data_IF_350761776608
#
_entry.id   IF_350761776608
#
_cell.length_a   1.000
_cell.length_b   1.000
_cell.length_c   1.000
_cell.angle_alpha   90.00
_cell.angle_beta   90.00
_cell.angle_gamma   90.00
#
_symmetry.space_group_name_H-M   'P 1'
#
loop_
_entity.id
_entity.type
_entity.pdbx_description
1 polymer ?
#
# COMPACT_ATOMS: atom_id res chain seq x y z
N UNK A 1 2.49 9.27 -26.19
CA UNK A 1 2.41 7.75 -26.63
C UNK A 1 1.85 7.79 -24.70
N UNK A 2 0.26 8.30 -24.88
CA UNK A 2 -0.42 7.88 -23.31
C UNK A 2 -0.34 6.14 -23.49
N UNK A 3 0.34 5.00 -22.91
CA UNK A 3 0.39 3.95 -22.38
C UNK A 3 -1.01 3.66 -21.10
N UNK A 4 -2.11 2.87 -21.29
CA UNK A 4 -2.80 2.82 -20.08
C UNK A 4 -2.09 2.00 -19.30
N UNK A 5 -1.64 2.27 -17.93
CA UNK A 5 -1.35 1.91 -16.61
C UNK A 5 -1.94 1.27 -15.37
N UNK A 6 -1.50 0.88 -14.65
CA UNK A 6 -2.23 0.61 -13.60
C UNK A 6 -1.31 1.14 -12.25
N UNK A 7 -1.42 1.35 -11.31
CA UNK A 7 -1.13 1.49 -10.24
C UNK A 7 -1.78 0.12 -8.74
N UNK A 8 -0.53 -0.75 -8.09
CA UNK A 8 -1.00 -1.41 -7.80
C UNK A 8 -0.89 -1.02 -6.40
N UNK A 9 -1.44 -0.69 -5.03
CA UNK A 9 -1.09 -0.16 -3.89
C UNK A 9 -1.47 -1.61 -3.03
N UNK A 10 -0.59 -2.44 -2.75
CA UNK A 10 -0.70 -3.52 -2.28
C UNK A 10 -0.17 -3.05 -0.43
N UNK A 11 -1.58 -3.68 0.32
CA UNK A 11 -2.06 -3.84 1.62
C UNK A 11 -2.19 -4.79 2.80
N UNK A 12 -1.80 -4.65 4.13
CA UNK A 12 -1.76 -5.94 5.03
C UNK A 12 -3.23 -6.37 5.09
N UNK A 13 -4.48 -5.10 5.33
CA UNK A 13 -5.53 -5.12 5.62
C UNK A 13 -6.14 -4.24 6.17
N UNK A 14 -7.78 -4.36 6.22
CA UNK A 14 -8.74 -3.40 7.30
C UNK A 14 -8.45 -2.73 8.60
N UNK A 15 -7.68 -3.64 9.32
CA UNK A 15 -7.44 -3.43 10.38
C UNK A 15 -6.24 -2.45 10.23
N UNK A 16 -5.24 -2.41 9.54
CA UNK A 16 -3.98 -1.75 10.00
C UNK A 16 -3.98 -0.44 9.63
N UNK A 17 -3.78 0.32 10.48
CA UNK A 17 -3.95 1.58 10.17
C UNK A 17 -2.98 2.35 9.43
N UNK A 18 -2.09 2.15 9.55
CA UNK A 18 -1.18 2.64 8.39
C UNK A 18 -1.63 1.97 6.99
N UNK A 19 -2.35 1.27 7.37
CA UNK A 19 -3.17 0.97 5.57
C UNK A 19 -3.92 1.55 4.98
N UNK A 20 -4.73 1.86 6.33
CA UNK A 20 -5.94 3.07 6.22
C UNK A 20 -5.69 4.70 5.72
N UNK A 21 -4.63 4.71 6.36
CA UNK A 21 -4.24 6.04 5.95
C UNK A 21 -3.42 5.95 4.70
N UNK A 22 -2.61 5.45 4.15
CA UNK A 22 -2.19 5.10 2.93
C UNK A 22 -3.16 5.05 1.53
N UNK A 23 -4.04 4.26 2.14
CA UNK A 23 -5.28 4.48 1.09
C UNK A 23 -6.24 5.42 0.81
N UNK A 24 -5.81 6.54 1.71
CA UNK A 24 -6.80 7.51 1.52
C UNK A 24 -6.13 8.59 1.15
N UNK A 25 -4.29 8.37 1.53
CA UNK A 25 -3.69 9.57 0.40
C UNK A 25 -3.83 8.83 -1.06
N UNK A 26 -3.93 7.93 -1.08
CA UNK A 26 -3.92 7.67 -2.90
C UNK A 26 -5.13 8.14 -3.59
N UNK A 27 -6.58 7.74 -2.70
CA UNK A 27 -7.54 8.27 -3.02
C UNK A 27 -7.78 10.05 -3.34
N UNK A 28 -7.05 10.10 -2.10
CA UNK A 28 -7.83 12.00 -1.76
C UNK A 28 -6.81 12.50 -2.74
N UNK A 29 -5.34 12.52 -3.15
CA UNK A 29 -4.16 13.09 -3.57
C UNK A 29 -3.70 12.57 -4.51
N UNK A 30 -4.00 11.41 -4.92
CA UNK A 30 -3.33 10.93 -6.55
C UNK A 30 -4.40 10.48 -7.33
N UNK A 31 -5.78 9.86 -7.35
CA UNK A 31 -6.76 9.28 -7.73
C UNK A 31 -6.93 9.93 -8.86
N UNK A 32 -6.99 10.89 -8.60
CA UNK A 32 -7.82 12.28 -10.46
C UNK A 32 -6.56 12.62 -10.95
N UNK A 33 -5.28 12.60 -10.32
CA UNK A 33 -4.47 12.98 -11.21
C UNK A 33 -3.86 11.39 -12.23
N UNK A 34 -3.96 10.36 -11.21
CA UNK A 34 -3.49 8.87 -11.84
C UNK A 34 -4.67 9.16 -13.13
N UNK A 35 -5.49 9.31 -13.14
CA UNK A 35 -6.54 9.08 -13.88
C UNK A 35 -6.40 10.02 -15.53
N UNK A 36 -6.20 11.20 -15.01
CA UNK A 36 -6.04 12.66 -15.76
C UNK A 36 -4.75 11.60 -16.89
N UNK A 37 -4.05 10.84 -16.23
CA UNK A 37 -2.62 10.08 -17.39
C UNK A 37 -3.63 8.61 -17.77
N UNK A 38 -4.67 8.18 -17.89
CA UNK A 38 -5.33 7.49 -18.41
C UNK A 38 -4.79 6.54 -17.80
N UNK A 39 -4.61 6.36 -16.14
CA UNK A 39 -4.30 5.65 -15.09
C UNK A 39 -5.10 4.56 -14.60
N UNK A 40 -5.07 3.44 -13.55
CA UNK A 40 -5.84 3.24 -12.78
C UNK A 40 -5.12 3.32 -11.54
N UNK A 41 -6.17 2.96 -10.40
CA UNK A 41 -5.34 2.77 -9.08
C UNK A 41 -6.16 0.96 -8.41
N UNK A 42 -5.68 0.09 -7.15
CA UNK A 42 -6.24 -0.89 -7.74
C UNK A 42 -5.81 -1.29 -6.39
N UNK A 43 -6.14 -1.60 -5.13
CA UNK A 43 -5.93 -1.89 -3.36
C UNK A 43 -5.73 -3.17 -3.57
N UNK A 44 -4.45 -3.63 -2.91
CA UNK A 44 -4.02 -5.29 -3.42
C UNK A 44 -3.83 -5.86 -1.80
N UNK A 45 -4.88 -6.68 -1.41
CA UNK A 45 -4.45 -7.79 -0.18
C UNK A 45 -5.04 -9.10 0.11
N UNK A 46 -4.15 -9.66 1.01
CA UNK A 46 -4.00 -11.17 0.81
C UNK A 46 -5.12 -11.16 2.04
N UNK A 47 -5.58 -10.54 2.74
CA UNK A 47 -6.97 -10.26 4.07
C UNK A 47 -8.07 -11.40 3.48
N UNK A 48 -8.33 -12.76 3.26
CA UNK A 48 -9.74 -13.03 3.44
C UNK A 48 -10.96 -12.34 3.82
N UNK A 49 -11.93 -11.63 3.41
CA UNK A 49 -12.91 -11.55 3.87
C UNK A 49 -12.53 -9.62 4.32
N UNK A 50 -11.92 -9.66 3.99
CA UNK A 50 -11.20 -7.55 4.32
C UNK A 50 -12.59 -6.90 3.22
N UNK A 51 -12.62 -5.23 3.82
CA UNK A 51 -13.77 -4.56 3.49
C UNK A 51 -13.70 -4.28 2.07
N UNK A 52 -14.53 -3.58 1.82
CA UNK A 52 -14.98 -3.58 0.12
C UNK A 52 -14.36 -2.23 0.22
N UNK A 53 -14.21 -1.96 -1.33
CA UNK A 53 -13.88 -0.30 -1.23
C UNK A 53 -15.01 0.70 -1.17
N UNK A 54 -16.20 -0.06 -0.79
CA UNK A 54 -17.14 1.15 -0.04
C UNK A 54 -17.60 1.29 0.83
N UNK A 55 -17.28 0.51 2.30
CA UNK A 55 -16.91 0.16 2.90
C UNK A 55 -15.64 1.15 3.51
N UNK A 56 -14.84 0.66 2.94
CA UNK A 56 -13.15 1.65 3.33
C UNK A 56 -13.27 3.27 2.46
N UNK A 57 -14.43 3.37 1.72
CA UNK A 57 -14.56 4.96 1.26
C UNK A 57 -13.76 4.90 0.09
N UNK A 58 -13.49 4.10 -0.36
CA UNK A 58 -12.52 4.19 -1.70
C UNK A 58 -13.55 4.53 -2.99
N UNK A 59 -12.68 5.12 -3.70
CA UNK A 59 -12.95 5.84 -5.07
C UNK A 59 -12.31 4.72 -6.10
N UNK A 60 -11.62 3.55 -5.95
CA UNK A 60 -10.88 2.67 -6.67
C UNK A 60 -11.12 1.04 -6.24
N UNK A 61 -11.00 0.44 -6.57
CA UNK A 61 -11.32 -1.39 -6.11
C UNK A 61 -9.93 -1.71 -5.40
N UNK A 62 -10.78 -2.47 -4.78
CA UNK A 62 -9.92 -3.37 -3.87
C UNK A 62 -10.01 -4.84 -4.64
N UNK A 63 -8.62 -5.62 -4.49
CA UNK A 63 -8.32 -7.18 -4.79
C UNK A 63 -7.82 -7.69 -3.57
N UNK A 64 -8.71 -8.46 -3.56
CA UNK A 64 -8.90 -9.67 -2.52
C UNK A 64 -7.94 -10.77 -3.56
N UNK A 65 -6.49 -11.26 -3.05
CA UNK A 65 -5.30 -11.44 -3.49
C UNK A 65 -5.02 -12.71 -2.27
N UNK A 66 -6.00 -14.14 -2.11
CA UNK A 66 -5.81 -14.70 -0.77
C UNK A 66 -4.23 -15.58 -1.20
N UNK A 67 -4.32 -15.82 -2.37
CA UNK A 67 -2.93 -16.89 -3.10
C UNK A 67 -1.73 -16.38 -3.38
N UNK A 68 -1.61 -14.87 -2.91
CA UNK A 68 -0.52 -14.26 -3.10
C UNK A 68 0.10 -13.90 -4.44
N UNK A 69 -0.80 -14.19 -5.27
CA UNK A 69 -0.17 -14.46 -7.21
C UNK A 69 0.49 -12.86 -7.13
N UNK A 70 -0.66 -12.07 -7.06
CA UNK A 70 0.14 -10.55 -7.45
C UNK A 70 1.42 -10.24 -6.71
N UNK A 71 1.76 -10.68 -5.31
CA UNK A 71 2.60 -10.48 -4.57
C UNK A 71 3.82 -11.01 -4.66
N UNK A 72 3.93 -12.43 -5.44
CA UNK A 72 4.76 -13.28 -5.65
C UNK A 72 5.19 -12.84 -7.16
N UNK A 73 4.30 -12.09 -7.88
CA UNK A 73 4.75 -11.98 -9.37
C UNK A 73 5.62 -10.63 -9.19
N UNK A 74 5.51 -10.03 -8.06
CA UNK A 74 6.17 -8.08 -8.24
C UNK A 74 7.13 -8.32 -7.01
N UNK A 75 7.51 -9.63 -6.39
CA UNK A 75 8.17 -9.96 -5.06
C UNK A 75 8.09 -8.95 -4.20
N UNK A 76 6.75 -8.91 -4.14
CA UNK A 76 6.53 -8.09 -2.73
C UNK A 76 6.94 -9.28 -1.51
N UNK A 77 6.79 -8.42 -0.18
CA UNK A 77 7.43 -9.21 0.78
C UNK A 77 5.99 -9.79 1.01
N UNK A 78 6.16 -11.54 1.47
CA UNK A 78 4.24 -11.69 2.32
C UNK A 78 5.30 -12.46 3.67
N UNK A 79 4.48 -12.04 4.82
CA UNK A 79 4.99 -12.69 6.08
C UNK A 79 3.90 -13.83 6.10
N UNK A 80 4.97 -14.82 6.71
CA UNK A 80 4.11 -16.05 6.51
C UNK A 80 2.98 -15.82 8.28
N UNK A 81 2.00 -16.57 7.42
CA UNK A 81 0.85 -16.69 8.94
C UNK A 81 0.94 -16.83 10.36
N UNK A 82 1.86 -17.60 10.56
CA UNK A 82 2.31 -17.87 11.84
C UNK A 82 3.26 -16.55 12.11
N UNK A 83 3.73 -16.00 11.55
CA UNK A 83 4.14 -14.51 12.52
C UNK A 83 3.40 -13.34 12.20
N UNK A 84 2.07 -13.50 11.70
CA UNK A 84 1.39 -12.44 11.35
C UNK A 84 0.75 -11.64 12.65
N UNK A 85 0.61 -10.75 13.08
CA UNK A 85 -0.30 -10.49 13.97
C UNK A 85 -1.70 -10.50 14.26
N UNK A 86 -2.31 -11.43 13.14
CA UNK A 86 -3.49 -12.21 13.15
C UNK A 86 -3.01 -13.79 13.46
N UNK A 87 -2.00 -14.40 13.07
CA UNK A 87 -1.52 -15.49 13.43
C UNK A 87 -2.99 -16.43 14.15
N UNK A 88 -3.89 -15.90 15.17
CA UNK A 88 -4.46 -16.73 15.91
C UNK A 88 -6.00 -16.83 14.98
N UNK A 89 -5.89 -16.22 14.53
CA UNK A 89 -7.23 -15.44 13.77
C UNK A 89 -7.52 -16.95 12.69
N UNK A 90 -8.28 -17.66 12.72
CA UNK A 90 -9.13 -18.93 11.55
C UNK A 90 -9.31 -18.21 10.34
N UNK A 91 -8.81 -18.22 9.35
CA UNK A 91 -9.02 -18.12 8.06
C UNK A 91 -8.52 -16.69 7.60
N UNK A 92 -8.44 -16.05 8.45
CA UNK A 92 -7.29 -14.79 7.40
C UNK A 92 -6.24 -15.28 6.98
N UNK A 93 -5.72 -14.16 6.38
CA UNK A 93 -4.51 -14.54 5.16
C UNK A 93 -3.84 -16.02 5.32
N UNK A 94 -4.55 -16.96 4.41
CA UNK A 94 -4.76 -18.48 4.19
C UNK A 94 -3.16 -19.09 3.98
N UNK A 95 -2.47 -17.89 3.04
CA UNK A 95 -0.94 -18.39 2.23
C UNK A 95 -0.62 -17.14 2.88
N UNK A 96 -0.47 -16.70 3.80
CA UNK A 96 -0.02 -15.67 4.38
C UNK A 96 -0.21 -13.98 4.24
N UNK A 97 0.26 -12.83 4.59
CA UNK A 97 -0.01 -11.63 4.67
C UNK A 97 1.15 -10.69 3.83
N UNK A 98 0.31 -9.93 2.61
CA UNK A 98 1.34 -9.68 1.83
C UNK A 98 1.61 -8.34 2.81
N UNK A 99 2.66 -7.68 2.80
CA UNK A 99 3.38 -6.54 3.10
C UNK A 99 3.06 -5.32 2.35
N UNK A 100 3.21 -3.85 2.30
CA UNK A 100 3.35 -2.82 1.81
C UNK A 100 3.91 -2.49 0.93
N UNK A 101 3.09 -2.33 -0.72
CA UNK A 101 4.23 -2.43 -1.76
C UNK A 101 3.61 -1.23 -2.85
N UNK A 102 3.67 -0.36 -3.76
CA UNK A 102 3.64 -0.03 -5.14
C UNK A 102 4.34 -0.33 -6.03
N UNK A 103 3.27 -0.99 -6.84
CA UNK A 103 4.31 -1.29 -8.60
C UNK A 103 3.39 -0.49 -9.28
N UNK A 104 3.59 0.16 -10.33
CA UNK A 104 2.95 0.68 -11.49
C UNK A 104 3.58 0.15 -12.44
N UNK A 105 2.81 -0.41 -13.62
CA UNK A 105 2.59 -1.54 -14.34
C UNK A 105 1.51 -0.88 -15.62
N UNK A 106 2.86 -1.24 -16.98
CA UNK A 106 1.59 -0.22 -18.53
C UNK A 106 0.69 -1.20 -18.54
N UNK A 107 -0.09 -1.60 -20.04
CA UNK A 107 -0.49 -2.46 -20.41
C UNK A 107 0.06 -3.42 -21.09
N UNK A 108 1.56 -3.44 -21.22
CA UNK A 108 2.08 -4.30 -22.01
C UNK A 108 2.86 -5.18 -21.09
N UNK A 109 2.93 -4.87 -19.66
CA UNK A 109 3.26 -5.33 -18.55
C UNK A 109 4.74 -5.15 -18.01
N UNK A 110 5.33 -4.06 -18.56
CA UNK A 110 6.71 -3.13 -17.81
C UNK A 110 5.81 -2.19 -17.04
N UNK A 111 7.12 -2.89 -16.08
CA UNK A 111 6.76 -1.94 -14.61
C UNK A 111 7.71 -0.91 -14.71
N UNK A 112 6.75 0.45 -14.92
CA UNK A 112 7.60 1.67 -14.52
C UNK A 112 7.84 2.23 -13.23
N UNK A 113 6.95 1.77 -12.26
CA UNK A 113 7.65 1.78 -10.76
C UNK A 113 7.73 0.86 -9.89
N UNK A 114 8.48 0.64 -9.01
CA UNK A 114 8.35 0.13 -7.71
C UNK A 114 8.82 -0.06 -6.84
N UNK A 115 8.01 0.15 -5.49
CA UNK A 115 8.37 -0.29 -4.43
C UNK A 115 8.13 -0.78 -3.26
N UNK A 116 8.76 -1.51 -2.62
CA UNK A 116 8.40 -2.49 -1.52
C UNK A 116 9.02 -2.49 -0.36
N UNK A 117 7.86 -2.43 0.82
CA UNK A 117 8.74 -2.21 1.88
C UNK A 117 9.70 -3.53 2.45
N UNK A 118 10.70 -3.19 2.99
CA UNK A 118 11.87 -4.35 3.48
C UNK A 118 11.00 -4.44 4.94
N UNK A 119 10.21 -5.45 5.97
CA UNK A 119 10.02 -5.24 6.98
C UNK A 119 10.99 -5.20 8.12
N UNK A 120 11.31 -4.51 9.15
CA UNK A 120 11.90 -4.34 10.29
C UNK A 120 11.84 -4.09 11.07
N UNK A 121 12.23 -4.09 12.59
CA UNK A 121 11.99 -3.71 13.87
C UNK A 121 11.82 -1.91 13.46
N UNK A 122 12.67 -1.21 12.95
CA UNK A 122 12.67 0.00 12.66
C UNK A 122 11.89 1.24 12.09
N UNK A 123 11.15 -0.10 11.21
CA UNK A 123 9.81 0.08 10.31
C UNK A 123 8.45 -0.71 10.59
N UNK A 124 8.77 -0.31 12.16
CA UNK A 124 7.26 -1.06 12.73
C UNK A 124 6.85 -2.59 12.09
N UNK A 125 7.85 -3.11 11.78
CA UNK A 125 7.64 -5.07 11.11
C UNK A 125 7.16 -4.35 9.70
N UNK A 126 7.28 -3.09 9.36
CA UNK A 126 7.12 -3.02 7.62
C UNK A 126 5.83 -1.77 7.76
N UNK A 127 5.29 -1.38 8.91
CA UNK A 127 4.17 -0.52 8.78
C UNK A 127 4.32 0.85 7.96
N UNK A 128 5.39 1.83 8.48
CA UNK A 128 5.85 2.88 8.14
C UNK A 128 6.95 2.91 6.91
N UNK A 129 7.25 3.76 6.60
CA UNK A 129 8.61 4.21 5.84
C UNK A 129 8.18 4.13 4.22
N UNK A 130 6.85 4.33 4.01
CA UNK A 130 6.55 4.11 2.91
C UNK A 130 6.52 5.52 2.15
N UNK A 131 7.27 5.50 0.71
CA UNK A 131 6.70 6.76 -0.10
C UNK A 131 5.93 7.67 0.15
N UNK A 132 6.01 9.25 -0.42
CA UNK A 132 4.85 9.59 0.47
C UNK A 132 4.07 9.33 -0.87
N UNK A 133 2.50 9.32 -1.52
CA UNK A 133 1.86 9.21 -2.44
C UNK A 133 2.24 10.63 -3.30
N UNK A 134 2.37 11.60 -2.92
CA UNK A 134 2.44 13.09 -3.99
C UNK A 134 4.31 12.59 -4.94
N UNK A 135 5.09 11.73 -4.21
CA UNK A 135 6.32 11.35 -4.58
C UNK A 135 6.72 10.36 -5.65
N UNK A 136 6.00 9.48 -5.23
CA UNK A 136 5.50 8.37 -6.26
C UNK A 136 4.51 8.82 -7.52
N UNK A 137 3.85 9.80 -7.60
CA UNK A 137 2.94 10.83 -8.81
C UNK A 137 4.26 11.34 -9.55
N UNK A 138 4.56 12.48 -8.39
CA UNK A 138 5.95 12.89 -9.63
C UNK A 138 6.56 12.06 -10.26
N UNK A 139 7.38 11.07 -9.36
CA UNK A 139 8.38 9.67 -10.35
C UNK A 139 7.69 9.29 -11.56
N UNK A 140 6.23 9.02 -11.47
CA UNK A 140 5.60 8.45 -12.71
C UNK A 140 5.44 9.71 -13.87
N UNK A 141 5.29 10.74 -13.32
CA UNK A 141 5.09 12.14 -14.30
C UNK A 141 6.18 12.27 -15.29
N UNK A 142 7.44 12.20 -14.53
CA UNK A 142 9.62 11.75 -15.16
C UNK A 142 9.11 10.42 -16.03
N UNK A 143 8.88 9.35 -15.50
CA UNK A 143 9.04 8.11 -16.21
C UNK A 143 8.16 8.74 -17.42
N UNK A 144 7.31 8.76 -17.10
CA UNK A 144 5.86 9.16 -18.94
C UNK A 144 6.69 10.19 -19.73
N UNK A 145 7.67 10.96 -19.34
CA UNK A 145 7.99 11.95 -19.82
C UNK A 145 9.28 11.56 -20.81
N UNK A 146 10.06 10.08 -19.80
CA UNK A 146 11.33 9.45 -20.69
C UNK A 146 12.45 9.82 -19.95
N UNK A 147 11.81 10.60 -18.49
CA UNK A 147 13.31 11.13 -17.75
C UNK A 147 13.29 10.04 -16.78
N UNK A 148 14.62 10.01 -16.32
CA UNK A 148 15.28 8.84 -15.40
C UNK A 148 14.03 9.60 -13.70
N UNK A 149 13.48 8.64 -12.99
CA UNK A 149 12.93 9.12 -11.68
C UNK A 149 13.99 9.41 -10.68
N UNK A 150 13.73 10.33 -9.56
CA UNK A 150 14.77 10.67 -8.57
C UNK A 150 14.72 9.63 -7.67
N UNK A 151 15.79 8.89 -7.38
CA UNK A 151 16.21 8.04 -6.22
C UNK A 151 15.29 8.17 -4.97
N UNK A 152 14.84 9.97 -4.30
CA UNK A 152 14.67 10.36 -3.32
C UNK A 152 13.40 10.43 -3.37
N UNK A 153 12.70 10.06 -1.86
CA UNK A 153 11.27 10.09 -1.35
C UNK A 153 11.35 10.58 -0.49
N UNK A 154 10.38 11.31 0.07
CA UNK A 154 10.03 11.57 1.88
C UNK A 154 9.15 10.10 1.99
N UNK A 155 9.07 9.65 3.73
CA UNK A 155 8.56 8.51 4.17
C UNK A 155 7.79 9.16 4.48
N UNK A 156 7.16 7.57 4.80
CA UNK A 156 5.75 8.03 5.73
C UNK A 156 6.59 7.59 7.61
N UNK A 157 5.82 8.57 8.71
CA UNK A 157 6.66 8.07 9.94
C UNK A 157 5.68 8.79 10.55
N UNK A 158 5.68 8.90 12.08
CA UNK A 158 4.76 9.11 13.02
C UNK A 158 4.31 10.33 12.94
N UNK A 159 5.06 11.22 13.01
CA UNK A 159 4.69 12.60 12.93
C UNK A 159 3.57 12.80 11.54
N UNK A 160 3.72 12.42 10.34
CA UNK A 160 3.34 12.37 9.35
C UNK A 160 1.71 11.74 9.30
N UNK A 161 1.82 10.77 9.90
CA UNK A 161 0.35 10.11 10.45
C UNK A 161 -0.10 10.77 11.23
N UNK A 162 0.18 11.35 12.43
CA UNK A 162 -0.29 12.25 13.45
C UNK A 162 -1.09 13.51 12.79
N UNK A 163 -0.19 14.48 11.53
CA UNK A 163 -0.61 15.23 10.78
C UNK A 163 -2.18 15.45 10.00
N UNK A 164 -1.93 14.04 8.99
CA UNK A 164 -2.70 13.57 7.81
C UNK A 164 -3.86 12.98 8.11
N UNK A 165 -3.52 12.38 8.94
CA UNK A 165 -4.20 10.70 9.36
C UNK A 165 -4.60 11.06 11.09
N UNK A 166 -4.95 11.72 11.69
CA UNK A 166 -5.09 11.63 13.33
C UNK A 166 -6.14 10.38 13.74
N UNK A 167 -6.92 10.50 12.92
CA UNK A 167 -7.61 8.58 14.00
C UNK A 167 -6.84 7.86 13.87
N UNK A 168 -6.30 7.56 12.53
CA UNK A 168 -4.75 6.33 11.98
C UNK A 168 -4.16 6.82 13.13
N UNK A 169 -3.67 7.59 13.41
CA UNK A 169 -2.42 7.60 14.67
C UNK A 169 -2.75 7.54 16.26
N UNK A 170 -4.23 7.62 16.91
CA UNK A 170 -4.43 7.10 17.45
C UNK A 170 -5.14 5.99 17.54
N UNK A 171 -5.46 5.00 16.66
CA UNK A 171 -5.17 3.86 16.79
C UNK A 171 -3.82 2.83 16.61
N UNK A 172 -2.93 3.48 16.10
CA UNK A 172 -1.63 3.34 16.24
C UNK A 172 -1.00 3.48 17.67
N UNK A 173 -1.20 4.39 18.04
CA UNK A 173 -1.10 4.79 20.35
C UNK A 173 -1.64 3.65 20.39
N UNK A 174 -3.04 3.48 20.42
CA UNK A 174 -3.78 2.85 21.07
C UNK A 174 -3.22 1.19 21.40
N UNK A 175 -2.77 0.82 20.37
CA UNK A 175 -1.98 -0.38 19.84
C UNK A 175 -0.56 -0.78 21.08
N UNK A 176 -0.03 0.25 20.26
CA UNK A 176 2.01 0.17 20.96
C UNK A 176 1.00 0.15 22.65
N UNK A 177 -0.02 1.41 23.14
CA UNK A 177 0.28 1.38 24.76
C UNK A 177 -0.58 -0.10 25.19
N UNK A 178 -1.44 -1.15 24.46
CA UNK A 178 -1.54 -2.42 24.58
C UNK A 178 -0.28 -3.14 24.63
N UNK A 179 1.05 -3.19 24.08
CA UNK A 179 1.50 -4.23 24.11
C UNK A 179 2.43 -3.74 25.41
N UNK A 180 2.37 -2.92 25.71
CA UNK A 180 3.53 -2.40 27.02
C UNK A 180 2.65 -3.22 28.43
N UNK A 181 1.54 -3.51 28.34
CA UNK A 181 0.86 -4.12 29.67
C UNK A 181 1.45 -5.15 29.82
#
# INVERSE_FOLDING_TARGET
MSSDFTVKVFFRGDWCPWCSGYLKDFNEQALHKIQELNGKVVGITSQAGNQSQKELGLNFDIQIDEENIEAKKYGIFITPKAETPLNDVDGIYPNGMVQPGVVIEDSEGKILYKWAIIPSEMNLGGASDRPLVRDIVSSLEEILKGQESGNSFNKTDMNYLERNHPEEYKKVQAYIASLNK
#
